data_IF_457448399372
#
_entry.id   IF_457448399372
#
_cell.length_a   1.000
_cell.length_b   1.000
_cell.length_c   1.000
_cell.angle_alpha   90.00
_cell.angle_beta   90.00
_cell.angle_gamma   90.00
#
_symmetry.space_group_name_H-M   'P 1'
#
loop_
_entity.id
_entity.type
_entity.pdbx_description
1 polymer ?
#
# COMPACT_ATOMS: atom_id res chain seq x y z
N UNK A 1 -14.13 3.98 27.02
CA UNK A 1 -13.68 2.58 27.56
C UNK A 1 -12.35 2.63 27.66
N UNK A 2 -11.62 1.43 28.55
CA UNK A 2 -11.05 1.64 28.46
C UNK A 2 -10.11 0.22 27.49
N UNK A 3 -11.07 -0.63 27.49
CA UNK A 3 -10.85 -1.56 26.31
C UNK A 3 -11.01 -1.12 24.99
N UNK A 4 -11.69 0.30 24.37
CA UNK A 4 -11.28 0.48 23.31
C UNK A 4 -10.11 1.42 23.18
N UNK A 5 -9.63 2.07 24.52
CA UNK A 5 -8.36 2.51 24.53
C UNK A 5 -7.47 1.68 24.16
N UNK A 6 -6.70 0.83 24.71
CA UNK A 6 -6.24 -0.14 24.61
C UNK A 6 -5.82 -0.66 23.16
N UNK A 7 -6.91 -0.93 22.60
CA UNK A 7 -6.93 -1.25 21.04
C UNK A 7 -6.18 -0.26 20.25
N UNK A 8 -6.96 1.06 20.54
CA UNK A 8 -6.47 2.10 19.68
C UNK A 8 -4.85 1.90 19.97
N UNK A 9 -4.32 1.98 21.32
CA UNK A 9 -2.92 2.37 21.56
C UNK A 9 -2.24 1.03 20.52
N UNK A 10 -2.65 -0.18 20.48
CA UNK A 10 -2.15 -1.35 19.89
C UNK A 10 -2.27 -0.84 18.39
N UNK A 11 -2.92 -0.44 17.43
CA UNK A 11 -2.96 -0.29 16.72
C UNK A 11 -2.09 0.98 16.23
N UNK A 12 -2.09 2.06 16.48
CA UNK A 12 -0.94 3.21 16.61
C UNK A 12 0.34 2.39 16.26
N UNK A 13 0.50 1.45 17.93
CA UNK A 13 1.66 0.92 17.91
C UNK A 13 2.32 -0.23 16.65
N UNK A 14 1.02 -0.90 16.08
CA UNK A 14 1.61 -1.49 14.87
C UNK A 14 1.97 -0.76 13.97
N UNK A 15 1.11 0.47 13.41
CA UNK A 15 1.47 1.27 12.36
C UNK A 15 2.40 2.14 12.31
N UNK A 16 2.85 2.87 13.95
CA UNK A 16 4.46 3.10 13.83
C UNK A 16 5.34 1.96 13.83
N UNK A 17 5.31 0.48 13.89
CA UNK A 17 6.73 -0.18 13.60
C UNK A 17 6.19 -0.69 12.18
N UNK A 18 5.34 -0.36 11.65
CA UNK A 18 5.05 -0.86 10.03
C UNK A 18 6.26 0.45 9.22
N UNK A 19 5.62 1.65 9.90
CA UNK A 19 6.48 3.00 8.82
C UNK A 19 8.16 3.05 9.41
N UNK A 20 8.17 2.45 10.75
CA UNK A 20 9.73 2.36 10.99
C UNK A 20 10.66 1.14 10.11
N UNK A 21 10.02 -0.06 9.94
CA UNK A 21 10.04 -0.98 9.64
C UNK A 21 10.86 -0.78 7.82
N UNK A 22 9.60 0.12 7.10
CA UNK A 22 9.75 0.17 5.94
C UNK A 22 10.87 1.30 5.38
N UNK A 23 11.66 2.40 6.69
CA UNK A 23 12.57 2.42 6.44
C UNK A 23 14.08 1.45 6.94
N UNK A 24 13.81 0.22 7.04
CA UNK A 24 15.09 -0.37 7.40
C UNK A 24 16.39 -0.42 5.86
N UNK A 25 17.18 -0.52 6.30
CA UNK A 25 17.73 -0.50 5.25
C UNK A 25 17.84 -2.26 4.39
N UNK A 26 17.10 -3.04 5.38
CA UNK A 26 17.28 -4.41 4.69
C UNK A 26 15.92 -4.30 3.91
N UNK A 27 16.18 -5.41 2.62
CA UNK A 27 14.53 -5.42 2.02
C UNK A 27 13.72 -6.14 2.45
N UNK A 28 14.54 -7.18 2.74
CA UNK A 28 14.22 -7.98 3.77
C UNK A 28 12.76 -7.59 4.89
N UNK A 29 13.30 -6.79 5.44
CA UNK A 29 12.69 -5.96 6.47
C UNK A 29 11.81 -5.24 5.94
N UNK A 30 11.61 -4.51 5.12
CA UNK A 30 10.87 -3.80 4.26
C UNK A 30 9.85 -4.33 3.60
N UNK A 31 10.32 -5.50 2.79
CA UNK A 31 8.98 -6.78 2.93
C UNK A 31 8.18 -7.19 4.09
N UNK A 32 8.83 -7.41 5.06
CA UNK A 32 8.04 -7.74 5.74
C UNK A 32 7.04 -6.80 6.19
N UNK A 33 7.72 -5.34 6.76
CA UNK A 33 6.79 -3.73 7.05
C UNK A 33 5.29 -4.12 5.96
N UNK A 34 5.42 -4.34 4.64
CA UNK A 34 4.21 -3.89 3.68
C UNK A 34 3.31 -5.38 4.17
N UNK A 35 3.97 -6.51 4.49
CA UNK A 35 3.08 -7.21 4.46
C UNK A 35 2.39 -7.39 6.22
N UNK A 36 2.82 -6.37 7.11
CA UNK A 36 2.24 -6.31 8.13
C UNK A 36 0.51 -5.34 7.71
N UNK A 37 0.14 -4.75 6.74
CA UNK A 37 -0.54 -3.74 6.25
C UNK A 37 -2.15 -4.87 6.23
N UNK A 38 -1.82 -6.16 6.00
CA UNK A 38 -3.06 -6.80 6.39
C UNK A 38 -3.45 -6.44 7.69
N UNK A 39 -2.57 -6.81 8.61
CA UNK A 39 -3.07 -6.84 9.96
C UNK A 39 -3.76 -5.61 10.35
N UNK A 40 -3.00 -4.31 9.81
CA UNK A 40 -3.70 -3.16 10.30
C UNK A 40 -5.47 -3.07 9.90
N UNK A 41 -5.82 -2.23 11.06
CA UNK A 41 -7.63 -2.09 10.90
C UNK A 41 -7.19 -0.85 10.66
N UNK A 42 -8.19 -0.43 9.53
CA UNK A 42 -8.09 0.83 9.20
C UNK A 42 -6.86 1.76 9.16
N UNK A 43 -6.33 1.48 7.80
CA UNK A 43 -5.30 1.93 7.39
C UNK A 43 -5.10 3.69 7.09
N UNK A 44 -4.27 4.42 7.68
CA UNK A 44 -4.51 6.28 7.79
C UNK A 44 -3.56 6.67 6.62
N UNK A 45 -3.88 7.85 6.42
CA UNK A 45 -3.32 8.36 5.47
C UNK A 45 -1.51 8.55 5.28
N UNK A 46 -1.19 8.24 6.78
CA UNK A 46 0.63 8.08 7.04
C UNK A 46 1.06 6.91 6.48
N UNK A 47 0.51 5.90 6.46
CA UNK A 47 0.90 4.58 5.82
C UNK A 47 0.33 4.04 4.47
N UNK A 48 -0.80 4.95 3.99
CA UNK A 48 -0.93 5.31 2.76
C UNK A 48 0.29 5.76 2.04
N UNK A 49 0.39 7.08 2.34
CA UNK A 49 1.71 8.12 2.15
C UNK A 49 2.70 7.15 1.60
N UNK A 50 3.37 6.14 2.96
CA UNK A 50 4.17 5.52 3.17
C UNK A 50 4.79 4.76 2.06
N UNK A 51 3.65 3.68 1.79
CA UNK A 51 3.40 2.56 0.67
C UNK A 51 3.54 3.27 -0.49
N UNK A 52 3.01 4.40 -0.78
CA UNK A 52 3.04 4.90 -2.28
C UNK A 52 4.51 5.44 -2.50
N UNK A 53 5.26 5.74 -1.24
CA UNK A 53 6.70 6.17 -1.34
C UNK A 53 7.56 5.24 -1.70
N UNK A 54 7.28 3.96 -0.87
CA UNK A 54 8.29 2.66 -1.51
C UNK A 54 7.86 2.28 -2.56
N UNK A 55 6.58 2.60 -3.16
CA UNK A 55 6.33 2.07 -4.48
C UNK A 55 7.10 3.01 -5.45
N UNK A 56 7.04 3.95 -5.14
CA UNK A 56 7.84 4.99 -6.45
C UNK A 56 9.14 5.02 -5.90
N UNK A 57 10.06 4.76 -5.08
CA UNK A 57 11.53 5.32 -4.35
C UNK A 57 12.42 4.27 -4.18
N UNK A 58 11.10 2.91 -3.73
CA UNK A 58 12.26 1.76 -3.17
C UNK A 58 13.48 1.43 -3.99
N UNK A 59 14.46 1.05 -3.54
CA UNK A 59 15.59 0.78 -4.92
C UNK A 59 15.54 -0.92 -4.87
N UNK A 60 14.41 -1.93 -4.37
CA UNK A 60 14.48 -2.94 -4.61
C UNK A 60 12.79 -2.69 -5.50
N UNK A 61 13.07 -3.93 -6.36
CA UNK A 61 11.92 -4.33 -7.43
C UNK A 61 10.72 -4.86 -6.55
N UNK A 62 11.47 -6.36 -6.18
CA UNK A 62 10.64 -6.99 -5.34
C UNK A 62 9.64 -6.18 -4.16
N UNK A 63 10.35 -5.41 -3.48
CA UNK A 63 10.12 -4.52 -2.53
C UNK A 63 8.67 -3.75 -3.31
N UNK A 64 8.80 -3.27 -4.31
CA UNK A 64 7.90 -2.30 -4.87
C UNK A 64 6.75 -3.25 -5.58
N UNK A 65 7.05 -4.40 -5.90
CA UNK A 65 6.10 -4.87 -6.60
C UNK A 65 5.03 -5.41 -6.02
N UNK A 66 5.49 -5.96 -4.17
CA UNK A 66 4.90 -6.37 -3.23
C UNK A 66 4.32 -5.02 -2.79
N UNK A 67 4.48 -3.72 -2.64
CA UNK A 67 4.17 -2.77 -2.18
C UNK A 67 2.79 -2.40 -3.17
N UNK A 68 3.01 -2.85 -4.44
CA UNK A 68 1.50 -2.38 -5.42
C UNK A 68 0.52 -3.41 -4.71
N UNK A 69 1.24 -4.69 -4.64
CA UNK A 69 -0.05 -5.44 -4.36
C UNK A 69 -0.82 -5.44 -2.95
N UNK A 70 -0.43 -4.88 -2.04
CA UNK A 70 -0.82 -4.07 -0.83
C UNK A 70 -1.74 -3.16 -1.02
N UNK A 71 -1.32 -2.21 -2.27
CA UNK A 71 -1.56 -0.99 -2.66
C UNK A 71 -2.91 -1.51 -3.08
N UNK A 72 -3.18 -2.08 -3.80
CA UNK A 72 -4.02 -2.50 -4.77
C UNK A 72 -5.43 -3.58 -3.83
N UNK A 73 -4.77 -4.20 -2.63
CA UNK A 73 -6.00 -4.09 -1.80
C UNK A 73 -6.60 -3.23 -0.99
N UNK A 74 -5.86 -2.34 -1.23
CA UNK A 74 -6.85 -0.93 -0.34
C UNK A 74 -7.12 0.09 -1.42
N UNK A 75 -7.25 -0.08 -2.67
CA UNK A 75 -7.74 0.19 -3.57
C UNK A 75 -9.50 0.62 -2.73
N UNK A 76 -9.89 0.47 -2.22
CA UNK A 76 -11.62 1.16 -1.93
C UNK A 76 -11.45 2.74 -1.28
N UNK A 77 -10.01 2.96 -0.82
CA UNK A 77 -9.51 4.15 -0.52
C UNK A 77 -9.44 5.10 -1.96
N UNK A 78 -9.71 6.33 -2.13
CA UNK A 78 -9.63 7.22 -3.33
C UNK A 78 -8.75 7.59 -3.32
N UNK A 79 -7.59 7.88 -1.93
CA UNK A 79 -6.44 8.44 -1.63
C UNK A 79 -5.26 7.08 -2.32
N UNK A 80 -5.43 6.06 -2.38
CA UNK A 80 -4.73 4.92 -2.74
C UNK A 80 -4.91 4.78 -4.60
N UNK A 81 -6.45 4.78 -4.78
CA UNK A 81 -6.60 4.66 -6.21
C UNK A 81 -5.79 6.07 -6.65
N UNK A 82 -6.12 7.39 -6.53
CA UNK A 82 -5.64 8.39 -7.01
C UNK A 82 -4.05 8.47 -7.30
N UNK A 83 -3.00 7.69 -5.62
CA UNK A 83 -1.57 7.86 -5.69
C UNK A 83 -1.17 6.61 -6.92
N UNK A 84 -2.32 5.96 -6.94
CA UNK A 84 -1.44 4.36 -8.18
C UNK A 84 -1.42 5.37 -9.55
N UNK A 85 -2.59 6.13 -9.96
CA UNK A 85 -2.71 7.56 -11.00
C UNK A 85 -1.68 7.63 -11.70
N UNK A 86 -0.73 8.18 -10.44
CA UNK A 86 -0.03 9.30 -10.21
C UNK A 86 1.35 8.35 -10.45
N UNK A 87 1.38 7.63 -9.46
CA UNK A 87 2.35 6.70 -9.73
C UNK A 87 2.39 6.17 -11.15
N UNK A 88 1.99 5.80 -11.72
CA UNK A 88 2.07 5.15 -13.14
C UNK A 88 3.09 6.13 -14.28
N UNK A 89 2.74 7.64 -14.30
CA UNK A 89 3.30 8.51 -15.18
C UNK A 89 5.02 8.74 -14.41
N UNK A 90 5.15 7.87 -12.78
CA UNK A 90 6.75 8.51 -12.20
C UNK A 90 7.60 7.54 -12.69
N UNK A 91 6.92 5.89 -12.68
CA UNK A 91 7.62 4.50 -12.96
C UNK A 91 8.70 4.83 -13.80
N UNK A 92 10.12 4.65 -13.12
CA UNK A 92 11.25 4.59 -14.27
C UNK A 92 11.05 2.64 -14.95
N UNK A 93 10.82 1.58 -13.88
CA UNK A 93 11.39 0.08 -13.93
C UNK A 93 10.32 -0.22 -14.92
N UNK A 94 10.56 -0.41 -16.40
CA UNK A 94 8.99 -1.24 -17.43
C UNK A 94 7.88 -2.22 -16.44
N UNK A 95 9.36 -3.30 -15.65
CA UNK A 95 8.49 -4.62 -14.95
C UNK A 95 7.14 -3.95 -13.82
N UNK A 96 7.85 -2.70 -12.89
CA UNK A 96 6.75 -1.96 -12.32
C UNK A 96 5.77 -1.09 -13.00
N UNK A 97 5.96 -0.45 -14.07
CA UNK A 97 5.14 0.21 -15.02
C UNK A 97 4.00 -1.04 -15.08
N UNK A 98 4.48 -2.14 -16.13
CA UNK A 98 3.42 -2.96 -16.34
C UNK A 98 2.59 -3.45 -15.31
N UNK A 99 3.55 -3.87 -14.34
CA UNK A 99 2.39 -4.70 -13.10
C UNK A 99 1.23 -3.39 -12.61
N UNK A 100 1.88 -2.22 -12.66
CA UNK A 100 0.84 -0.96 -12.25
C UNK A 100 -0.14 -1.05 -13.49
N UNK A 101 0.28 -1.19 -14.54
CA UNK A 101 -0.95 -0.72 -15.38
C UNK A 101 -1.64 -2.45 -15.33
N UNK A 102 -1.56 -3.28 -14.77
CA UNK A 102 -2.53 -4.76 -15.23
C UNK A 102 -3.27 -4.49 -13.86
N UNK A 103 -2.97 -3.50 -12.54
CA UNK A 103 -3.41 -3.40 -11.39
C UNK A 103 -4.52 -2.05 -11.94
N UNK A 104 -4.39 -1.41 -12.58
CA UNK A 104 -4.71 -0.43 -12.48
C UNK A 104 -6.22 -1.00 -13.71
N UNK A 105 -6.42 -1.97 -14.60
CA UNK A 105 -7.30 -2.51 -15.56
C UNK A 105 -7.81 -3.78 -14.40
N UNK A 106 -7.46 -4.33 -13.36
CA UNK A 106 -7.84 -5.47 -12.69
C UNK A 106 -9.18 -4.42 -11.79
N UNK A 107 -8.83 -3.71 -11.53
CA UNK A 107 -9.43 -2.26 -10.87
C UNK A 107 -10.63 -2.00 -11.92
N UNK A 108 -10.49 -1.74 -12.45
CA UNK A 108 -11.54 -1.41 -13.58
C UNK A 108 -12.38 -2.59 -13.89
N UNK A 109 -11.92 -2.92 -14.14
CA UNK A 109 -12.62 -4.17 -14.33
C UNK A 109 -13.60 -4.89 -13.16
N UNK A 110 -13.40 -4.75 -11.75
CA UNK A 110 -14.14 -4.70 -10.67
C UNK A 110 -15.21 -4.26 -10.75
N UNK A 111 -14.95 -2.53 -11.16
CA UNK A 111 -15.76 -1.64 -11.16
C UNK A 111 -17.25 -1.75 -12.26
N UNK A 112 -16.49 -2.40 -13.37
CA UNK A 112 -17.49 -2.27 -14.04
C UNK A 112 -18.82 -3.68 -14.14
N UNK A 113 -18.21 -4.46 -13.01
CA UNK A 113 -18.78 -5.75 -12.48
C UNK A 113 -19.93 -5.14 -11.20
N UNK A 114 -20.14 -3.69 -10.75
CA UNK A 114 -21.11 -3.56 -9.79
C UNK A 114 -22.32 -3.17 -10.63
N UNK A 115 -23.22 -3.76 -10.20
CA UNK A 115 -24.81 -3.61 -10.43
C UNK A 115 -24.91 -1.87 -10.58
N UNK A 116 -25.50 -1.89 -11.77
CA UNK A 116 -26.33 -0.04 -12.41
C UNK A 116 -26.82 0.05 -10.90
N UNK A 117 -27.08 1.17 -10.93
CA UNK A 117 -28.20 1.77 -10.15
C UNK A 117 -29.09 3.02 -11.01
#
# INVERSE_FOLDING_TARGET
RQIDALSAQVEDMRQTMMLSLLENPSATERLRAVGFTKEINGVDGKVIDALLTTLNNDPNVNVRLVTLEALADLARDARVREGLVQSLTRQESPLVQVALADVMVRLQEKRSLKPLR
#
